data_IF_249991790702
#
_entry.id   IF_249991790702
#
_cell.length_a   1.000
_cell.length_b   1.000
_cell.length_c   1.000
_cell.angle_alpha   90.00
_cell.angle_beta   90.00
_cell.angle_gamma   90.00
#
_symmetry.space_group_name_H-M   'P 1'
#
loop_
_entity.id
_entity.type
_entity.pdbx_description
1 polymer ?
#
# COMPACT_ATOMS: atom_id res chain seq x y z
N UNK A 1 22.19 7.15 -29.05
CA UNK A 1 21.52 7.98 -28.24
C UNK A 1 20.32 8.31 -28.13
N UNK A 2 19.33 7.54 -27.51
CA UNK A 2 18.08 7.39 -27.25
C UNK A 2 17.41 7.91 -25.64
N UNK A 3 16.76 8.66 -25.53
CA UNK A 3 16.65 8.95 -23.88
C UNK A 3 15.37 7.98 -23.76
N UNK A 4 15.67 6.70 -23.40
CA UNK A 4 14.43 6.25 -23.23
C UNK A 4 14.18 6.30 -22.21
N UNK A 5 13.02 7.30 -21.76
CA UNK A 5 12.50 7.78 -20.55
C UNK A 5 11.83 7.14 -19.64
N UNK A 6 12.34 7.21 -17.86
CA UNK A 6 12.39 6.49 -17.04
C UNK A 6 10.89 6.42 -16.43
N UNK A 7 9.66 5.53 -17.33
CA UNK A 7 8.57 6.30 -17.34
C UNK A 7 7.66 5.09 -17.73
N UNK A 8 8.08 3.80 -17.45
CA UNK A 8 7.12 3.30 -18.15
C UNK A 8 7.83 1.60 -17.28
N UNK A 9 7.15 1.62 -16.14
CA UNK A 9 6.81 -0.03 -15.48
C UNK A 9 6.49 0.12 -14.29
N UNK A 10 5.25 0.28 -13.77
CA UNK A 10 4.63 0.29 -12.79
C UNK A 10 3.63 -1.30 -12.32
N UNK A 11 4.12 -1.95 -13.60
CA UNK A 11 2.92 -3.30 -14.05
C UNK A 11 3.99 -3.88 -12.87
N UNK A 12 5.36 -4.12 -13.36
CA UNK A 12 5.82 -5.30 -13.30
C UNK A 12 6.41 -5.36 -12.06
N UNK A 13 6.49 -4.00 -11.18
CA UNK A 13 6.46 -4.05 -9.68
C UNK A 13 5.09 -4.86 -9.05
N UNK A 14 4.00 -4.64 -9.64
CA UNK A 14 2.47 -5.17 -9.01
C UNK A 14 2.75 -6.60 -9.37
N UNK A 15 3.00 -7.20 -9.79
CA UNK A 15 3.50 -9.04 -10.19
C UNK A 15 4.17 -9.15 -9.01
N UNK A 16 5.16 -8.68 -9.01
CA UNK A 16 6.38 -9.03 -7.94
C UNK A 16 6.15 -8.93 -6.31
N UNK A 17 5.67 -7.53 -5.73
CA UNK A 17 5.58 -7.31 -4.50
C UNK A 17 4.42 -8.32 -3.93
N UNK A 18 4.57 -8.93 -2.39
CA UNK A 18 3.49 -9.57 -1.81
C UNK A 18 2.66 -8.33 -1.12
N UNK A 19 1.45 -9.13 -0.64
CA UNK A 19 0.32 -8.02 -0.63
C UNK A 19 0.68 -6.70 0.90
N UNK A 20 1.64 -7.63 1.56
CA UNK A 20 1.92 -6.67 2.32
C UNK A 20 3.34 -5.07 2.11
N UNK A 21 3.66 -5.71 1.02
CA UNK A 21 4.89 -5.00 0.45
C UNK A 21 3.92 -3.88 0.07
N UNK A 22 2.68 -4.31 -0.87
CA UNK A 22 1.77 -3.20 -1.71
C UNK A 22 1.51 -2.05 -1.24
N UNK A 23 0.86 -2.71 0.62
CA UNK A 23 0.41 -1.71 1.62
C UNK A 23 1.59 -1.13 1.77
N UNK A 24 2.73 -1.21 2.46
CA UNK A 24 4.13 -0.34 2.74
C UNK A 24 4.77 0.58 1.35
N UNK A 25 4.40 0.22 0.03
CA UNK A 25 4.63 1.28 -0.95
C UNK A 25 3.71 2.18 -1.34
N UNK A 26 1.90 2.19 -0.86
CA UNK A 26 1.05 2.68 -1.09
C UNK A 26 1.24 3.65 -0.02
N UNK A 27 1.70 3.58 1.67
CA UNK A 27 1.88 4.08 2.62
C UNK A 27 3.20 5.11 2.54
N UNK A 28 4.18 4.73 1.86
CA UNK A 28 5.01 5.84 1.54
C UNK A 28 4.70 6.62 0.22
N UNK A 29 3.93 6.34 -0.71
CA UNK A 29 3.34 7.37 -1.21
C UNK A 29 2.28 8.67 -1.16
N UNK A 30 1.74 8.04 -0.07
CA UNK A 30 1.23 8.79 0.89
C UNK A 30 1.26 9.25 1.99
N UNK A 31 3.01 9.31 2.17
CA UNK A 31 3.72 9.82 3.61
C UNK A 31 3.21 8.92 4.90
N UNK A 32 2.36 8.51 5.07
CA UNK A 32 1.94 7.71 6.05
C UNK A 32 2.66 7.40 7.13
N UNK A 33 2.41 7.80 8.48
CA UNK A 33 3.57 7.42 9.68
C UNK A 33 3.43 5.96 9.54
N UNK A 34 4.33 5.41 9.98
CA UNK A 34 4.48 3.96 10.35
C UNK A 34 3.63 2.94 11.05
N UNK A 35 2.84 2.19 10.74
CA UNK A 35 1.92 1.34 11.00
C UNK A 35 1.59 0.87 12.50
N UNK A 36 0.77 1.32 13.77
CA UNK A 36 0.46 0.86 14.87
C UNK A 36 0.49 -0.40 15.21
N UNK A 37 0.85 -1.00 16.37
CA UNK A 37 0.41 -2.41 16.02
C UNK A 37 -1.10 -2.72 15.59
N UNK A 38 -1.94 -1.87 16.06
CA UNK A 38 -3.30 -2.12 15.99
C UNK A 38 -3.88 -2.34 14.51
N UNK A 39 -2.99 -1.33 13.42
CA UNK A 39 -3.47 -1.40 12.27
C UNK A 39 -2.40 -2.62 11.26
N UNK A 40 -1.69 -3.00 12.19
CA UNK A 40 -0.97 -4.39 11.57
C UNK A 40 -1.87 -5.51 11.50
N UNK A 41 -2.59 -5.38 12.64
CA UNK A 41 -3.15 -6.66 12.88
C UNK A 41 -4.73 -6.73 12.06
N UNK A 42 -4.84 -5.72 11.95
CA UNK A 42 -6.27 -5.17 11.04
C UNK A 42 -6.06 -5.60 9.36
N UNK A 43 -4.91 -5.19 9.27
CA UNK A 43 -4.30 -5.59 7.68
C UNK A 43 -4.05 -6.87 7.59
N UNK A 44 -3.68 -7.59 8.37
CA UNK A 44 -3.75 -9.07 8.69
C UNK A 44 -4.81 -9.91 8.19
N UNK A 45 -6.05 -9.22 8.94
CA UNK A 45 -7.18 -9.87 9.42
C UNK A 45 -7.77 -9.42 7.48
N UNK A 46 -7.04 -8.16 7.13
CA UNK A 46 -8.05 -7.73 5.67
C UNK A 46 -7.44 -8.78 5.01
N UNK A 47 -6.40 -8.71 4.75
CA UNK A 47 -5.27 -10.01 3.43
C UNK A 47 -6.06 -11.41 4.06
N UNK A 48 -6.41 -11.80 5.09
CA UNK A 48 -6.82 -13.26 5.43
C UNK A 48 -8.43 -13.07 4.69
N UNK A 49 -9.20 -11.96 4.71
CA UNK A 49 -10.65 -11.76 4.48
C UNK A 49 -10.14 -11.88 2.60
N UNK A 50 -9.35 -11.94 1.63
CA UNK A 50 -8.87 -11.59 0.38
C UNK A 50 -9.31 -10.05 -0.04
N UNK A 51 -9.23 -8.99 0.97
CA UNK A 51 -9.50 -7.63 0.93
C UNK A 51 -7.96 -6.91 0.31
N UNK A 52 -8.38 -6.47 -1.05
CA UNK A 52 -7.60 -5.61 -2.32
C UNK A 52 -6.92 -4.67 -1.20
N UNK A 53 -5.31 -5.19 -1.35
CA UNK A 53 -4.07 -4.08 -0.93
C UNK A 53 -4.68 -2.49 -0.04
N UNK A 54 -5.27 -2.27 -1.19
CA UNK A 54 -5.48 -0.74 -1.29
C UNK A 54 -6.49 -0.36 -0.84
N UNK A 55 -7.94 -1.29 -0.59
CA UNK A 55 -8.69 -1.10 0.05
C UNK A 55 -8.73 -1.26 0.94
N UNK A 56 -8.00 -2.31 1.46
CA UNK A 56 -6.90 -2.40 2.68
C UNK A 56 -6.23 -0.86 3.32
N UNK A 57 -5.62 -0.64 2.89
CA UNK A 57 -5.11 0.71 2.86
C UNK A 57 -5.95 1.80 3.62
N UNK A 58 -6.93 1.98 2.37
CA UNK A 58 -7.82 2.94 2.60
C UNK A 58 -8.64 2.84 3.79
N UNK A 59 -9.49 1.77 4.10
CA UNK A 59 -9.92 1.12 5.51
C UNK A 59 -9.56 1.57 6.61
N UNK A 60 -7.66 0.97 6.60
CA UNK A 60 -7.50 0.59 7.79
C UNK A 60 -6.34 1.62 8.47
N UNK A 61 -5.72 2.25 7.34
CA UNK A 61 -4.93 3.78 7.43
C UNK A 61 -4.94 4.83 6.57
N UNK A 62 -5.94 4.73 5.74
CA UNK A 62 -6.94 6.35 5.36
C UNK A 62 -7.83 6.56 6.35
N UNK A 63 -8.75 5.56 6.82
CA UNK A 63 -9.56 6.20 8.14
C UNK A 63 -9.14 6.78 9.25
N UNK A 64 -7.61 6.30 9.42
CA UNK A 64 -7.41 6.82 10.94
C UNK A 64 -6.52 8.24 10.52
N UNK A 65 -6.27 8.67 8.87
CA UNK A 65 -5.43 10.03 8.95
C UNK A 65 -6.63 10.86 8.79
N UNK A 66 -7.66 10.87 8.67
CA UNK A 66 -9.07 12.20 9.03
C UNK A 66 -8.99 12.41 10.08
N UNK A 67 -7.82 14.00 10.00
CA UNK A 67 -7.73 14.24 11.48
C UNK A 67 -8.14 16.06 10.46
N UNK A 68 -9.35 16.01 10.81
CA UNK A 68 -9.82 17.73 10.34
C UNK A 68 -8.71 18.95 10.65
#
# INVERSE_FOLDING_TARGET
>A
MIPTSDAAEPDYLATRLTWTQQVELHMRAHNSAPLTLCQKRRLRIARDNGVEPWDAFEQIVGADNVWF
#
